data_IF_595306525633
#
_entry.id   IF_595306525633
#
_cell.length_a   1.000
_cell.length_b   1.000
_cell.length_c   1.000
_cell.angle_alpha   90.00
_cell.angle_beta   90.00
_cell.angle_gamma   90.00
#
_symmetry.space_group_name_H-M   'P 1'
#
loop_
_entity.id
_entity.type
_entity.pdbx_description
1 polymer ?
#
# COMPACT_ATOMS: atom_id res chain seq x y z
N UNK A 1 3.24 -51.14 -59.97
CA UNK A 1 4.19 -50.41 -58.66
C UNK A 1 4.81 -49.70 -59.24
N UNK A 2 4.71 -48.57 -59.44
CA UNK A 2 5.23 -47.53 -58.42
C UNK A 2 4.24 -46.61 -58.25
N UNK A 3 4.31 -45.65 -57.35
CA UNK A 3 3.39 -44.88 -56.19
C UNK A 3 3.46 -43.60 -57.14
N UNK A 4 2.52 -42.68 -57.67
CA UNK A 4 1.83 -41.47 -58.36
C UNK A 4 2.67 -40.33 -57.22
N UNK A 5 3.38 -39.68 -58.09
CA UNK A 5 4.08 -38.36 -57.86
C UNK A 5 2.99 -37.34 -56.96
N UNK A 6 3.44 -36.96 -56.16
CA UNK A 6 3.02 -36.02 -55.63
C UNK A 6 2.85 -34.61 -56.00
N UNK A 7 1.70 -34.10 -56.46
CA UNK A 7 1.52 -32.59 -56.63
C UNK A 7 1.71 -31.56 -55.61
N UNK A 8 1.82 -30.79 -55.28
CA UNK A 8 1.93 -28.97 -54.88
C UNK A 8 1.44 -29.22 -53.46
N UNK A 9 2.12 -28.74 -52.48
CA UNK A 9 1.77 -27.57 -51.52
C UNK A 9 2.54 -26.97 -51.39
N UNK A 10 3.23 -25.65 -52.39
CA UNK A 10 4.08 -24.26 -52.04
C UNK A 10 3.03 -23.59 -50.87
N UNK A 11 2.58 -23.67 -49.76
CA UNK A 11 2.16 -22.37 -48.98
C UNK A 11 2.94 -22.79 -47.56
N UNK A 12 4.37 -22.02 -48.43
CA UNK A 12 5.31 -21.79 -47.11
C UNK A 12 4.17 -20.65 -46.34
N UNK A 13 4.07 -20.90 -45.25
CA UNK A 13 3.99 -20.41 -43.64
C UNK A 13 3.86 -18.80 -43.67
N UNK A 14 2.74 -18.24 -44.14
CA UNK A 14 2.88 -17.21 -43.66
C UNK A 14 2.43 -17.14 -41.79
N UNK A 15 2.95 -17.51 -41.26
CA UNK A 15 3.10 -17.31 -39.47
C UNK A 15 3.86 -16.22 -39.61
N UNK A 16 3.15 -14.86 -39.66
CA UNK A 16 3.43 -13.69 -38.92
C UNK A 16 3.13 -14.28 -37.18
N UNK A 17 4.58 -15.03 -37.06
CA UNK A 17 4.66 -14.93 -35.74
C UNK A 17 3.55 -14.25 -34.91
N UNK A 18 3.37 -15.55 -33.85
CA UNK A 18 2.18 -14.92 -32.94
C UNK A 18 3.53 -14.19 -32.11
N UNK A 19 3.68 -13.05 -31.98
CA UNK A 19 5.04 -12.21 -31.43
C UNK A 19 4.19 -12.29 -29.95
N UNK A 20 5.17 -13.21 -29.37
CA UNK A 20 5.39 -13.54 -28.08
C UNK A 20 4.58 -12.09 -27.21
N UNK A 21 3.30 -12.39 -26.52
CA UNK A 21 3.02 -11.34 -26.24
C UNK A 21 3.46 -10.77 -24.62
N UNK A 22 4.00 -9.27 -24.45
CA UNK A 22 4.58 -9.38 -23.14
C UNK A 22 3.69 -9.19 -22.43
N UNK A 23 3.79 -9.64 -20.93
CA UNK A 23 3.29 -9.30 -19.70
C UNK A 23 3.02 -8.01 -19.21
N UNK A 24 4.73 -7.20 -19.42
CA UNK A 24 4.50 -5.78 -18.29
C UNK A 24 4.91 -4.91 -19.97
N UNK A 25 4.55 -3.61 -19.69
CA UNK A 25 5.07 -2.56 -20.20
C UNK A 25 6.26 -2.32 -20.44
N UNK A 26 7.16 -1.96 -21.33
CA UNK A 26 8.14 -1.15 -21.77
C UNK A 26 7.87 0.47 -22.21
N UNK A 27 9.07 0.37 -22.81
CA UNK A 27 9.06 1.91 -23.41
C UNK A 27 8.30 2.00 -24.13
N UNK A 28 8.24 1.32 -25.64
CA UNK A 28 7.47 1.26 -27.01
C UNK A 28 5.93 0.95 -26.41
N UNK A 29 5.39 0.38 -25.44
CA UNK A 29 4.13 0.14 -25.11
C UNK A 29 3.89 1.78 -24.30
N UNK A 30 4.99 2.34 -23.28
CA UNK A 30 4.48 3.47 -22.73
C UNK A 30 4.12 4.52 -23.31
N UNK A 31 5.17 4.33 -24.40
CA UNK A 31 4.85 6.01 -25.34
C UNK A 31 3.45 5.50 -26.28
N UNK A 32 3.12 4.81 -26.32
CA UNK A 32 1.94 4.24 -27.12
C UNK A 32 0.57 4.29 -26.09
N UNK A 33 1.06 3.96 -24.92
CA UNK A 33 -0.04 5.03 -23.58
C UNK A 33 -0.03 6.38 -23.83
N UNK A 34 1.02 6.88 -23.57
CA UNK A 34 0.96 8.46 -23.47
C UNK A 34 0.51 9.08 -24.67
N UNK A 35 0.74 8.63 -25.93
CA UNK A 35 0.31 9.03 -27.22
C UNK A 35 -1.13 9.21 -27.13
N UNK A 36 -2.21 7.82 -26.90
CA UNK A 36 -3.39 7.53 -26.58
C UNK A 36 -3.82 8.46 -25.64
N UNK A 37 -3.27 8.45 -24.47
CA UNK A 37 -4.16 8.97 -22.97
C UNK A 37 -4.14 10.54 -24.16
N UNK A 38 -3.02 11.07 -24.62
CA UNK A 38 -3.37 12.67 -24.95
C UNK A 38 -3.97 13.13 -26.32
N UNK A 39 -4.60 11.67 -26.87
CA UNK A 39 -5.61 11.81 -27.77
C UNK A 39 -6.69 11.98 -27.15
N UNK A 40 -7.22 10.78 -25.96
CA UNK A 40 -8.37 10.67 -25.51
C UNK A 40 -9.00 11.33 -24.52
N UNK A 41 -7.89 11.85 -23.82
CA UNK A 41 -7.56 12.67 -22.92
C UNK A 41 -9.04 12.03 -21.38
N UNK A 42 -8.76 10.92 -21.10
CA UNK A 42 -9.40 10.07 -20.14
C UNK A 42 -9.61 10.99 -18.71
N UNK A 43 -8.65 11.78 -18.57
CA UNK A 43 -8.91 12.40 -17.28
C UNK A 43 -9.45 13.65 -17.25
N UNK A 44 -10.13 14.21 -18.48
CA UNK A 44 -11.18 15.41 -18.55
C UNK A 44 -12.62 15.06 -18.63
N UNK A 45 -12.89 13.25 -18.39
CA UNK A 45 -13.94 12.91 -18.22
C UNK A 45 -14.97 13.43 -17.41
N UNK A 46 -16.17 13.22 -17.31
CA UNK A 46 -17.41 13.84 -16.40
C UNK A 46 -17.07 12.36 -15.25
N UNK A 47 -17.55 13.02 -14.09
CA UNK A 47 -17.34 12.03 -13.06
C UNK A 47 -18.26 11.28 -13.19
N UNK A 48 -17.89 9.58 -12.86
CA UNK A 48 -18.40 8.89 -13.60
C UNK A 48 -18.04 8.04 -14.40
N UNK A 49 -18.17 8.52 -15.40
CA UNK A 49 -17.43 8.61 -16.94
C UNK A 49 -15.99 8.33 -16.80
N UNK A 50 -14.93 8.40 -16.09
CA UNK A 50 -13.53 8.32 -15.64
C UNK A 50 -13.24 6.84 -16.11
N UNK A 51 -13.98 5.70 -15.85
CA UNK A 51 -14.29 4.38 -15.93
C UNK A 51 -14.25 3.69 -17.64
N UNK A 52 -15.01 3.89 -18.09
CA UNK A 52 -15.29 3.71 -19.35
C UNK A 52 -14.52 4.27 -20.39
N UNK A 53 -14.30 5.67 -20.06
CA UNK A 53 -12.64 6.25 -20.93
C UNK A 53 -11.23 5.72 -20.93
N UNK A 54 -10.71 5.29 -19.74
CA UNK A 54 -10.08 4.22 -19.43
C UNK A 54 -10.14 2.83 -20.13
N UNK A 55 -11.46 2.31 -20.08
CA UNK A 55 -11.38 1.18 -21.10
C UNK A 55 -11.64 1.51 -22.52
N UNK A 56 -12.05 2.77 -23.32
CA UNK A 56 -11.67 3.10 -24.35
C UNK A 56 -10.57 3.23 -24.79
N UNK A 57 -9.48 4.01 -23.99
CA UNK A 57 -8.08 3.98 -23.98
C UNK A 57 -7.59 2.71 -24.42
N UNK A 58 -7.67 1.50 -23.52
CA UNK A 58 -7.02 0.20 -23.34
C UNK A 58 -7.58 -0.66 -24.64
N UNK A 59 -9.03 -0.41 -25.48
CA UNK A 59 -9.28 -1.23 -26.61
C UNK A 59 -9.04 -0.71 -27.42
N UNK A 60 -8.53 0.61 -27.87
CA UNK A 60 -7.85 1.29 -28.77
C UNK A 60 -6.04 0.86 -28.45
N UNK A 61 -5.65 0.44 -27.46
CA UNK A 61 -3.98 0.39 -27.20
C UNK A 61 -4.13 -1.25 -27.90
N UNK A 62 -5.50 -2.46 -27.67
CA UNK A 62 -5.36 -3.61 -27.52
C UNK A 62 -5.34 -3.95 -29.44
N UNK A 63 -5.91 -2.94 -30.20
CA UNK A 63 -6.20 -3.11 -31.34
C UNK A 63 -5.44 -2.33 -32.32
N UNK A 64 -4.17 -1.90 -31.42
CA UNK A 64 -3.01 -1.38 -32.25
C UNK A 64 -1.97 -2.46 -32.65
N UNK A 65 -1.41 -2.48 -33.74
CA UNK A 65 -0.30 -3.34 -34.45
C UNK A 65 0.72 -3.52 -33.71
N UNK A 66 1.75 -2.13 -33.21
CA UNK A 66 2.46 -2.69 -32.50
C UNK A 66 2.28 -2.63 -31.08
N UNK A 67 1.19 -2.48 -30.49
CA UNK A 67 1.04 -2.98 -29.34
C UNK A 67 1.66 -4.42 -28.55
N UNK A 68 2.15 -4.78 -28.36
CA UNK A 68 3.19 -6.27 -28.38
C UNK A 68 2.85 -6.72 -26.91
N UNK A 69 1.77 -5.89 -25.89
CA UNK A 69 1.48 -6.63 -24.72
C UNK A 69 0.14 -7.38 -25.03
N UNK A 70 0.11 -8.38 -23.92
CA UNK A 70 -1.32 -8.95 -23.80
C UNK A 70 -2.25 -8.38 -23.72
N UNK A 71 -3.65 -8.69 -24.28
CA UNK A 71 -4.34 -7.77 -23.96
C UNK A 71 -4.88 -7.03 -22.41
N UNK A 72 -4.78 -5.82 -22.16
CA UNK A 72 -5.09 -4.69 -21.26
C UNK A 72 -6.50 -4.43 -20.84
N UNK A 73 -6.59 -4.27 -19.80
CA UNK A 73 -7.76 -3.41 -19.03
C UNK A 73 -7.97 -1.66 -18.68
N UNK A 74 -8.74 -1.15 -18.92
CA UNK A 74 -8.84 0.20 -18.36
C UNK A 74 -8.27 0.94 -17.67
N UNK A 75 -8.47 0.08 -16.44
CA UNK A 75 -7.68 -0.17 -15.07
C UNK A 75 -6.26 -0.32 -14.72
N UNK A 76 -5.98 -1.23 -16.31
CA UNK A 76 -4.01 -1.14 -15.89
C UNK A 76 -3.65 -0.39 -16.54
N UNK A 77 -4.13 0.63 -17.53
CA UNK A 77 -4.02 1.70 -18.59
C UNK A 77 -3.74 2.65 -17.72
N UNK A 78 -4.54 3.08 -16.60
CA UNK A 78 -4.95 4.01 -15.77
C UNK A 78 -3.75 4.35 -14.87
N UNK A 79 -3.88 3.07 -13.86
CA UNK A 79 -2.50 2.75 -13.10
C UNK A 79 -1.07 3.12 -13.68
N UNK A 80 -0.78 2.48 -14.51
CA UNK A 80 0.36 2.67 -15.26
C UNK A 80 0.79 4.31 -16.03
N UNK A 81 -0.13 4.63 -16.58
CA UNK A 81 -0.45 6.29 -16.50
C UNK A 81 0.03 6.57 -15.11
N UNK A 82 -0.64 6.68 -14.18
CA UNK A 82 -0.11 7.47 -12.76
C UNK A 82 1.01 7.40 -12.66
N UNK A 83 1.24 5.90 -12.72
CA UNK A 83 2.69 5.74 -12.20
C UNK A 83 3.71 6.02 -13.00
N UNK A 84 3.55 6.78 -14.83
CA UNK A 84 4.39 7.43 -15.39
C UNK A 84 4.18 8.86 -14.92
N UNK A 85 3.33 9.55 -14.60
CA UNK A 85 3.04 10.93 -14.51
C UNK A 85 3.77 11.31 -12.99
N UNK A 86 3.99 9.89 -11.78
CA UNK A 86 4.50 10.48 -10.95
C UNK A 86 6.06 10.32 -10.88
N UNK A 87 6.47 9.23 -11.75
CA UNK A 87 7.86 9.33 -12.11
C UNK A 87 8.52 10.36 -12.76
N UNK A 88 7.69 11.43 -13.52
CA UNK A 88 8.20 12.33 -14.30
C UNK A 88 8.12 13.51 -13.30
N UNK A 89 7.41 13.77 -12.55
CA UNK A 89 7.09 14.54 -11.63
C UNK A 89 8.06 14.56 -10.60
N UNK A 90 8.73 13.25 -10.78
CA UNK A 90 10.27 13.19 -10.02
C UNK A 90 11.29 13.43 -10.37
N UNK A 91 11.22 13.31 -11.53
CA UNK A 91 12.55 13.47 -12.39
C UNK A 91 12.54 15.18 -12.82
N UNK A 92 11.05 15.85 -13.29
CA UNK A 92 11.44 16.86 -13.20
C UNK A 92 11.42 17.90 -12.37
N UNK A 93 11.60 17.84 -10.47
CA UNK A 93 12.07 18.18 -10.00
C UNK A 93 13.69 17.65 -9.46
N UNK A 94 14.08 16.73 -9.53
CA UNK A 94 15.77 16.27 -9.91
C UNK A 94 16.16 17.12 -10.82
N UNK A 95 15.57 17.19 -12.13
CA UNK A 95 16.51 17.75 -13.26
C UNK A 95 16.32 19.43 -13.43
N UNK A 96 15.61 19.93 -12.54
CA UNK A 96 15.42 21.25 -12.14
C UNK A 96 16.13 21.76 -11.90
N UNK A 97 17.36 20.77 -11.09
CA UNK A 97 18.26 21.30 -10.69
C UNK A 97 19.36 21.18 -11.14
N UNK A 98 20.02 20.35 -12.19
CA UNK A 98 20.29 20.08 -13.11
C UNK A 98 20.51 20.41 -14.59
N UNK A 99 20.62 21.74 -14.53
CA UNK A 99 20.28 22.58 -16.20
C UNK A 99 21.20 22.24 -17.06
N UNK A 100 20.59 21.48 -18.25
CA UNK A 100 21.29 21.80 -19.46
C UNK A 100 21.35 20.42 -20.29
N UNK A 101 20.85 20.17 -21.65
CA UNK A 101 21.72 19.38 -22.14
C UNK A 101 21.38 17.92 -22.33
N UNK A 102 19.92 17.33 -22.31
CA UNK A 102 19.79 15.87 -22.70
C UNK A 102 18.26 16.45 -23.88
N UNK A 103 19.05 15.35 -24.64
CA UNK A 103 18.10 15.89 -26.44
C UNK A 103 16.93 15.06 -25.85
N UNK A 104 16.14 16.28 -26.69
CA UNK A 104 14.11 16.13 -26.45
C UNK A 104 14.07 14.89 -26.31
N UNK A 105 13.33 13.92 -25.72
CA UNK A 105 12.96 12.96 -25.92
C UNK A 105 11.69 13.28 -26.43
N UNK A 106 10.91 12.90 -27.15
CA UNK A 106 9.78 12.92 -27.78
C UNK A 106 8.63 12.52 -26.79
N UNK A 107 9.22 11.42 -25.88
CA UNK A 107 8.32 11.00 -24.95
C UNK A 107 8.18 11.72 -23.85
N UNK A 108 9.53 12.36 -23.49
CA UNK A 108 9.49 13.53 -22.37
C UNK A 108 8.80 14.97 -22.51
N UNK A 109 8.56 15.34 -23.75
CA UNK A 109 7.95 16.15 -24.69
C UNK A 109 6.67 16.15 -24.52
N UNK A 110 5.56 15.17 -24.74
CA UNK A 110 4.49 14.78 -24.75
C UNK A 110 4.26 14.61 -23.05
N UNK A 111 4.66 13.94 -22.58
CA UNK A 111 4.64 14.16 -20.90
C UNK A 111 4.41 15.20 -19.99
N UNK A 112 5.45 15.99 -20.59
CA UNK A 112 5.68 17.30 -19.82
C UNK A 112 4.15 18.17 -19.91
N UNK A 113 3.66 18.00 -21.33
CA UNK A 113 3.03 18.34 -22.07
C UNK A 113 1.58 18.29 -21.09
N UNK A 114 1.35 17.01 -21.29
CA UNK A 114 0.44 16.29 -20.31
C UNK A 114 0.61 16.50 -18.70
N UNK A 115 1.39 16.60 -17.98
CA UNK A 115 1.55 17.16 -16.71
C UNK A 115 1.26 18.52 -16.26
N UNK A 116 1.39 19.19 -17.19
CA UNK A 116 0.95 20.84 -17.07
C UNK A 116 -0.30 20.59 -17.48
N UNK A 117 -0.49 20.06 -18.23
CA UNK A 117 -2.75 20.15 -18.70
C UNK A 117 -3.83 19.49 -16.93
N UNK A 118 -2.79 18.31 -17.00
CA UNK A 118 -3.08 17.73 -15.35
C UNK A 118 -3.32 18.93 -13.97
N UNK A 119 -1.99 19.63 -13.98
CA UNK A 119 -1.98 20.33 -12.94
C UNK A 119 -2.97 21.78 -12.63
N UNK A 120 -3.07 21.98 -14.53
CA UNK A 120 -3.75 23.45 -14.76
C UNK A 120 -5.36 23.30 -14.77
N UNK A 121 -5.96 21.69 -14.79
CA UNK A 121 -7.02 21.09 -13.81
C UNK A 121 -7.53 21.61 -13.07
N UNK A 122 -8.09 23.13 -12.26
CA UNK A 122 -8.48 22.85 -10.97
C UNK A 122 -9.32 21.86 -10.59
N UNK A 123 -9.03 21.51 -9.56
CA UNK A 123 -8.85 20.47 -8.41
C UNK A 123 -10.13 20.97 -7.63
N UNK A 124 -11.04 20.82 -8.55
CA UNK A 124 -12.77 21.25 -8.24
C UNK A 124 -13.31 19.67 -7.64
N UNK A 125 -13.64 19.59 -6.64
CA UNK A 125 -14.17 18.53 -5.59
C UNK A 125 -13.51 17.25 -5.66
N UNK A 126 -12.76 17.16 -4.77
CA UNK A 126 -11.61 16.30 -4.30
C UNK A 126 -10.65 16.74 -3.47
N UNK A 127 -11.58 17.02 -2.54
CA UNK A 127 -10.83 17.30 -1.09
C UNK A 127 -11.44 16.95 0.06
N UNK A 128 -11.43 15.87 0.27
CA UNK A 128 -11.99 14.66 1.78
C UNK A 128 -10.94 13.88 1.40
N UNK A 129 -9.79 13.77 2.57
CA UNK A 129 -8.46 12.70 2.77
C UNK A 129 -7.23 13.20 1.90
N UNK A 130 -6.33 13.32 2.68
CA UNK A 130 -5.12 13.86 2.66
C UNK A 130 -5.10 15.70 2.72
N UNK A 131 -5.29 15.88 3.80
CA UNK A 131 -4.88 17.17 4.80
C UNK A 131 -4.73 17.01 6.33
N UNK A 132 -3.49 16.38 6.50
CA UNK A 132 -2.86 16.24 7.88
C UNK A 132 -1.89 15.38 7.85
N UNK A 133 -0.51 15.86 7.15
CA UNK A 133 1.06 15.29 7.71
C UNK A 133 1.60 15.74 7.08
N UNK A 134 1.78 17.74 7.12
CA UNK A 134 2.62 18.28 6.75
C UNK A 134 2.60 19.67 7.44
N UNK A 135 3.06 19.64 8.75
CA UNK A 135 3.38 20.83 9.38
C UNK A 135 3.74 20.40 10.23
N UNK A 136 5.81 19.80 10.48
CA UNK A 136 6.34 20.15 11.45
C UNK A 136 8.04 19.97 11.24
N UNK A 137 8.17 20.74 10.37
CA UNK A 137 9.49 21.33 10.58
C UNK A 137 10.23 22.40 9.56
N UNK A 138 10.11 23.32 9.99
CA UNK A 138 11.32 24.27 9.12
C UNK A 138 11.80 25.44 10.37
N UNK A 139 13.13 25.91 10.17
CA UNK A 139 14.10 26.67 10.63
C UNK A 139 14.54 25.60 11.66
N UNK A 140 15.78 25.80 11.54
CA UNK A 140 17.36 26.14 11.96
C UNK A 140 18.37 26.34 11.16
N UNK A 141 18.83 27.24 10.72
CA UNK A 141 20.12 27.96 10.44
C UNK A 141 21.32 27.01 9.28
N UNK A 142 21.46 27.42 8.27
CA UNK A 142 23.20 28.05 8.56
C UNK A 142 24.20 27.69 9.25
N UNK A 143 25.38 27.47 8.99
CA UNK A 143 26.89 27.95 9.12
C UNK A 143 27.40 27.70 10.68
N UNK A 144 28.95 27.52 10.14
CA UNK A 144 29.79 27.52 11.86
C UNK A 144 30.18 25.87 12.33
N UNK A 145 30.96 25.26 12.21
CA UNK A 145 32.45 25.03 12.76
C UNK A 145 32.31 25.48 14.61
N UNK A 146 32.45 24.29 15.04
CA UNK A 146 33.45 23.78 16.08
C UNK A 146 33.30 22.72 17.33
N UNK A 147 34.10 21.98 17.45
CA UNK A 147 34.88 20.93 18.16
C UNK A 147 33.55 20.56 19.44
N UNK A 148 33.63 19.30 19.99
CA UNK A 148 34.35 19.28 21.30
C UNK A 148 34.01 17.25 20.78
N UNK A 149 35.03 16.65 20.78
CA UNK A 149 35.57 15.91 21.97
C UNK A 149 34.94 15.85 22.97
N UNK A 150 34.15 14.32 23.37
CA UNK A 150 35.09 13.25 24.90
C UNK A 150 34.03 12.03 24.41
N UNK A 151 34.11 10.78 24.40
CA UNK A 151 34.36 9.95 25.14
C UNK A 151 34.91 8.62 24.68
N UNK A 152 35.96 8.44 24.77
CA UNK A 152 36.84 6.87 24.85
C UNK A 152 36.33 6.55 25.73
N UNK A 153 35.96 4.92 25.60
CA UNK A 153 36.53 4.03 26.38
C UNK A 153 37.05 2.82 25.93
N UNK A 154 38.13 2.51 26.43
CA UNK A 154 38.81 1.03 26.42
C UNK A 154 38.86 0.31 27.44
N UNK A 155 38.76 -1.16 26.66
CA UNK A 155 38.75 -2.31 27.81
C UNK A 155 40.13 -2.46 28.50
N UNK A 156 39.44 -3.07 29.71
CA UNK A 156 40.14 -3.61 30.52
C UNK A 156 40.00 -4.42 31.62
N UNK A 157 39.79 -5.23 32.57
CA UNK A 157 39.88 -6.71 32.57
C UNK A 157 39.70 -6.98 33.96
N UNK A 158 39.22 -8.22 34.41
CA UNK A 158 38.87 -9.32 35.62
C UNK A 158 38.73 -8.38 36.69
N UNK A 159 37.99 -9.33 37.84
CA UNK A 159 37.66 -9.86 38.83
C UNK A 159 36.63 -10.33 39.49
N UNK A 160 36.86 -11.55 39.74
CA UNK A 160 35.68 -12.33 40.52
C UNK A 160 34.43 -12.02 41.61
N UNK A 161 33.65 -12.89 42.20
CA UNK A 161 32.76 -12.72 42.91
C UNK A 161 32.67 -13.21 44.23
N UNK A 162 32.07 -13.19 45.57
CA UNK A 162 30.19 -13.19 45.45
C UNK A 162 29.62 -12.78 46.38
N UNK A 163 27.85 -12.99 46.48
CA UNK A 163 27.71 -13.36 48.00
C UNK A 163 25.71 -13.21 47.56
N UNK A 164 25.63 -14.06 48.18
CA UNK A 164 23.98 -14.34 48.35
C UNK A 164 23.30 -13.23 49.59
N UNK A 165 21.72 -12.91 49.01
CA UNK A 165 20.44 -12.92 50.29
C UNK A 165 19.45 -12.36 49.12
N UNK A 166 18.72 -12.98 48.65
CA UNK A 166 17.63 -14.00 49.79
C UNK A 166 16.26 -13.02 50.20
N UNK A 167 15.12 -12.83 50.24
CA UNK A 167 13.92 -12.69 50.42
C UNK A 167 13.46 -11.26 50.34
N UNK A 168 11.91 -11.22 49.73
CA UNK A 168 11.20 -10.59 49.96
C UNK A 168 9.74 -10.92 49.62
N UNK A 169 9.12 -11.60 50.40
CA UNK A 169 7.45 -12.49 50.10
C UNK A 169 6.65 -11.30 50.43
N UNK A 170 5.67 -10.88 49.74
CA UNK A 170 4.49 -10.82 50.12
C UNK A 170 3.97 -9.99 51.51
N UNK A 171 2.54 -9.48 51.82
CA UNK A 171 1.21 -9.86 50.90
C UNK A 171 0.32 -8.52 50.43
N UNK A 172 -1.00 -8.71 49.31
CA UNK A 172 -2.10 -9.54 49.37
C UNK A 172 -2.95 -9.31 50.88
N UNK A 173 -4.30 -8.40 50.14
CA UNK A 173 -5.36 -8.95 50.67
C UNK A 173 -5.68 -7.22 50.88
N UNK A 174 -7.39 -6.81 50.21
CA UNK A 174 -8.57 -7.72 49.81
C UNK A 174 -9.85 -6.51 49.87
N UNK A 175 -10.31 -7.25 48.69
CA UNK A 175 -11.99 -6.85 48.37
C UNK A 175 -12.48 -4.86 48.28
N UNK A 176 -13.24 -5.15 47.18
CA UNK A 176 -14.33 -4.36 47.26
C UNK A 176 -15.14 -4.48 46.00
N UNK A 177 -16.07 -5.23 45.74
CA UNK A 177 -17.45 -4.69 44.58
C UNK A 177 -18.41 -3.85 44.98
N UNK A 178 -18.60 -3.08 43.49
CA UNK A 178 -19.82 -2.65 43.81
C UNK A 178 -19.80 -2.31 42.12
N UNK A 179 -21.28 -2.14 41.28
CA UNK A 179 -21.45 -1.31 40.39
C UNK A 179 -22.85 -0.64 40.30
N UNK A 180 -22.04 1.01 39.35
CA UNK A 180 -23.23 2.04 39.65
C UNK A 180 -23.51 2.56 38.16
N UNK A 181 -25.14 2.66 38.39
CA UNK A 181 -26.09 2.82 37.40
C UNK A 181 -26.39 4.22 37.27
N UNK A 182 -26.66 4.70 36.06
CA UNK A 182 -26.89 5.94 35.74
C UNK A 182 -27.40 6.51 34.64
N UNK A 183 -28.20 7.49 34.34
CA UNK A 183 -30.06 7.39 34.46
C UNK A 183 -31.01 7.69 32.97
N UNK A 184 -32.14 7.45 33.21
CA UNK A 184 -33.40 8.01 31.99
C UNK A 184 -33.06 9.74 32.02
N UNK A 185 -33.46 10.66 31.04
CA UNK A 185 -34.34 11.51 30.71
C UNK A 185 -35.40 11.61 30.51
N UNK A 186 -36.48 12.53 31.17
CA UNK A 186 -38.04 12.40 30.88
C UNK A 186 -38.27 13.99 30.28
N UNK A 187 -39.26 13.58 29.49
CA UNK A 187 -39.82 15.70 29.01
C UNK A 187 -40.53 14.94 27.47
N UNK A 188 -41.36 15.90 27.20
CA UNK A 188 -42.80 16.26 27.70
C UNK A 188 -43.62 15.89 26.71
N UNK A 189 -45.13 15.69 27.04
CA UNK A 189 -46.28 17.41 26.77
C UNK A 189 -46.46 17.38 25.65
N UNK A 190 -47.22 17.35 24.43
CA UNK A 190 -47.97 17.95 24.13
C UNK A 190 -49.66 16.97 23.71
N UNK A 191 -50.41 18.55 23.90
CA UNK A 191 -52.31 18.12 24.27
C UNK A 191 -52.73 18.78 23.11
N UNK A 192 -53.59 18.11 22.08
CA UNK A 192 -54.50 18.77 21.21
C UNK A 192 -55.70 18.13 21.38
N UNK A 193 -56.69 18.84 21.82
CA UNK A 193 -57.80 17.80 22.42
C UNK A 193 -58.87 18.51 20.94
N UNK A 194 -60.08 17.70 20.56
CA UNK A 194 -61.13 18.26 20.05
C UNK A 194 -62.21 16.83 20.24
N UNK A 195 -62.87 17.00 21.12
CA UNK A 195 -64.63 16.62 21.09
C UNK A 195 -65.28 17.45 20.26
N UNK A 196 -67.20 17.54 20.28
CA UNK A 196 -67.26 16.31 20.71
C UNK A 196 -68.42 15.79 19.09
N UNK A 197 -69.31 14.86 19.59
CA UNK A 197 -70.96 14.59 19.65
C UNK A 197 -71.30 13.17 19.96
N UNK A 198 -72.41 13.15 20.42
CA UNK A 198 -73.07 12.24 20.56
C UNK A 198 -73.86 11.44 19.40
N UNK A 199 -74.75 10.14 19.25
CA UNK A 199 -75.38 9.76 20.22
C UNK A 199 -75.91 7.95 19.69
N UNK A 200 -76.55 7.00 20.38
CA UNK A 200 -76.24 6.37 20.60
C UNK A 200 -77.54 5.05 19.81
N UNK A 201 -77.24 3.60 18.99
CA UNK A 201 -78.17 2.75 19.02
C UNK A 201 -77.61 1.49 19.03
N UNK A 202 -78.80 0.40 19.72
CA UNK A 202 -77.96 -0.96 20.30
C UNK A 202 -78.56 -2.11 19.51
N UNK A 203 -77.72 -3.03 20.07
CA UNK A 203 -78.19 -4.95 19.57
C UNK A 203 -77.62 -4.82 18.00
N UNK A 204 -77.00 -6.63 17.98
CA UNK A 204 -77.20 -7.58 19.04
C UNK A 204 -75.66 -8.43 19.61
N UNK A 205 -75.95 -9.08 20.67
CA UNK A 205 -74.84 -10.33 21.11
C UNK A 205 -74.58 -11.51 20.00
N UNK A 206 -73.33 -11.60 19.60
CA UNK A 206 -72.85 -13.26 19.60
C UNK A 206 -71.78 -13.54 20.52
N UNK A 207 -72.20 -14.76 21.16
CA UNK A 207 -71.38 -15.36 22.46
C UNK A 207 -70.14 -15.58 21.61
N UNK A 208 -69.07 -14.46 22.49
CA UNK A 208 -67.83 -14.55 22.53
C UNK A 208 -67.47 -15.77 23.07
N UNK A 209 -67.03 -16.69 22.51
CA UNK A 209 -66.30 -17.82 23.42
C UNK A 209 -64.85 -17.26 23.77
N UNK A 210 -65.32 -17.32 25.25
CA UNK A 210 -63.49 -17.06 25.74
C UNK A 210 -63.04 -18.40 26.44
N UNK A 211 -62.08 -18.22 25.11
CA UNK A 211 -61.03 -18.93 25.20
C UNK A 211 -60.27 -19.18 26.50
N UNK A 212 -60.56 -19.84 27.50
CA UNK A 212 -60.20 -19.42 29.16
C UNK A 212 -58.95 -20.84 28.90
N UNK A 213 -57.48 -20.03 27.99
CA UNK A 213 -56.21 -20.80 28.00
C UNK A 213 -55.82 -21.07 29.63
N UNK A 214 -55.80 -22.27 29.28
CA UNK A 214 -55.67 -22.88 31.00
C UNK A 214 -54.03 -22.26 31.03
N UNK A 215 -54.08 -22.34 32.51
CA UNK A 215 -52.43 -22.15 33.11
C UNK A 215 -51.52 -22.91 32.42
N UNK A 216 -51.83 -24.21 32.73
CA UNK A 216 -50.84 -25.60 32.13
C UNK A 216 -50.84 -25.07 30.66
N UNK A 217 -51.62 -24.85 29.60
CA UNK A 217 -50.95 -24.51 28.56
C UNK A 217 -50.05 -23.49 28.16
N UNK A 218 -50.09 -22.33 28.96
CA UNK A 218 -49.66 -21.23 29.08
C UNK A 218 -47.76 -21.77 29.41
N UNK A 219 -48.29 -22.19 30.19
CA UNK A 219 -46.81 -23.12 31.12
C UNK A 219 -46.03 -23.89 29.61
N UNK A 220 -46.85 -24.97 29.30
CA UNK A 220 -46.54 -25.69 28.47
C UNK A 220 -45.82 -24.91 27.00
N UNK A 221 -46.33 -23.50 26.43
CA UNK A 221 -46.28 -22.62 25.62
C UNK A 221 -44.63 -21.88 25.90
N UNK A 222 -44.60 -21.59 26.97
CA UNK A 222 -43.45 -20.75 27.73
C UNK A 222 -42.10 -22.23 27.72
N UNK A 223 -42.14 -22.68 28.04
CA UNK A 223 -41.31 -23.95 27.79
C UNK A 223 -40.71 -24.26 26.54
N UNK A 224 -41.74 -24.18 25.48
CA UNK A 224 -41.42 -24.75 24.15
C UNK A 224 -40.77 -23.11 23.45
N UNK A 225 -41.59 -21.99 24.02
CA UNK A 225 -40.61 -20.78 23.33
C UNK A 225 -39.36 -20.88 24.12
N UNK A 226 -38.69 -21.42 25.45
CA UNK A 226 -37.14 -21.34 26.03
C UNK A 226 -36.76 -22.65 25.37
N UNK A 227 -37.02 -23.61 24.61
CA UNK A 227 -36.54 -24.45 24.53
C UNK A 227 -36.39 -24.23 22.96
N UNK A 228 -37.15 -23.44 22.24
CA UNK A 228 -36.53 -22.84 20.68
C UNK A 228 -35.80 -22.11 20.84
N UNK A 229 -35.54 -20.62 21.86
CA UNK A 229 -34.51 -19.96 22.16
C UNK A 229 -33.64 -20.78 22.16
N UNK A 230 -33.29 -21.55 23.25
CA UNK A 230 -32.16 -22.24 23.58
C UNK A 230 -31.40 -23.11 22.31
N UNK A 231 -32.45 -23.72 21.41
CA UNK A 231 -32.21 -24.24 20.21
C UNK A 231 -31.98 -23.30 18.83
N UNK A 232 -31.63 -22.38 19.12
CA UNK A 232 -31.87 -20.81 17.61
C UNK A 232 -30.60 -21.44 17.52
N UNK A 233 -30.55 -21.62 15.92
CA UNK A 233 -28.62 -21.94 15.47
C UNK A 233 -27.77 -20.17 15.42
N UNK A 234 -28.48 -19.58 15.66
CA UNK A 234 -28.03 -18.07 15.89
C UNK A 234 -26.81 -18.28 16.95
N UNK A 235 -26.71 -18.99 17.69
CA UNK A 235 -25.88 -18.81 18.60
C UNK A 235 -24.60 -19.51 18.20
N UNK A 236 -25.07 -21.21 17.56
CA UNK A 236 -23.83 -21.38 16.63
C UNK A 236 -22.91 -20.69 15.65
N UNK A 237 -23.70 -19.83 14.88
CA UNK A 237 -23.34 -19.32 13.70
C UNK A 237 -22.48 -17.58 14.67
N UNK A 238 -22.93 -17.35 15.59
CA UNK A 238 -22.20 -16.70 16.42
C UNK A 238 -21.08 -17.03 16.74
N UNK A 239 -20.72 -18.06 17.14
CA UNK A 239 -19.47 -18.91 17.93
C UNK A 239 -18.58 -18.73 16.68
N UNK A 240 -19.02 -19.62 15.96
CA UNK A 240 -18.40 -19.69 14.50
C UNK A 240 -17.90 -18.49 14.04
N UNK A 241 -18.21 -17.14 13.67
CA UNK A 241 -17.94 -15.87 13.77
C UNK A 241 -16.97 -15.30 14.56
N UNK A 242 -16.85 -15.41 15.41
CA UNK A 242 -15.58 -15.17 16.95
C UNK A 242 -14.41 -15.84 16.16
N UNK A 243 -14.68 -17.39 15.89
CA UNK A 243 -13.59 -18.05 15.29
C UNK A 243 -13.02 -17.54 14.46
N UNK A 244 -13.58 -16.96 13.15
CA UNK A 244 -13.04 -16.91 12.33
C UNK A 244 -12.12 -15.71 12.53
N UNK A 245 -13.09 -14.73 13.42
CA UNK A 245 -12.17 -13.49 13.98
C UNK A 245 -11.13 -13.45 14.35
N UNK A 246 -11.31 -14.50 15.16
CA UNK A 246 -9.99 -14.54 16.31
C UNK A 246 -8.66 -15.71 15.57
N UNK A 247 -9.18 -16.30 14.43
CA UNK A 247 -7.88 -17.18 13.39
C UNK A 247 -7.70 -15.83 12.24
N UNK A 248 -8.43 -14.90 12.01
CA UNK A 248 -7.76 -13.50 11.38
C UNK A 248 -6.82 -12.69 12.27
N UNK A 249 -7.46 -12.65 13.14
CA UNK A 249 -6.55 -11.42 14.17
C UNK A 249 -5.17 -12.13 14.20
N UNK A 250 -5.10 -13.27 14.38
CA UNK A 250 -3.73 -14.39 14.88
C UNK A 250 -2.95 -14.11 13.51
N UNK A 251 -3.61 -14.59 12.17
CA UNK A 251 -2.74 -14.56 10.91
C UNK A 251 -2.16 -13.15 10.49
N UNK A 252 -3.03 -12.03 10.81
CA UNK A 252 -2.69 -10.71 10.75
C UNK A 252 -1.63 -10.28 11.85
N UNK A 253 -1.30 -11.02 12.72
CA UNK A 253 0.09 -10.76 13.93
C UNK A 253 1.20 -11.67 13.48
N UNK A 254 0.84 -12.55 12.64
CA UNK A 254 2.08 -13.40 12.16
C UNK A 254 2.28 -12.84 10.75
N UNK A 255 1.75 -12.33 10.14
CA UNK A 255 2.02 -11.08 8.83
C UNK A 255 3.05 -10.28 9.66
N UNK A 256 2.38 -9.32 10.40
CA UNK A 256 3.31 -8.38 11.69
C UNK A 256 4.79 -8.92 11.81
N UNK A 257 4.80 -9.93 12.26
CA UNK A 257 5.82 -10.67 12.93
C UNK A 257 6.80 -10.78 11.70
N UNK A 258 6.74 -11.47 10.34
CA UNK A 258 6.76 -11.74 9.26
C UNK A 258 7.84 -10.77 8.31
N UNK A 259 7.05 -9.25 8.09
CA UNK A 259 7.59 -8.51 7.80
C UNK A 259 8.55 -8.01 8.64
N UNK A 260 8.50 -7.72 10.18
CA UNK A 260 9.46 -7.24 10.71
C UNK A 260 10.99 -7.95 10.45
N UNK A 261 10.95 -9.36 10.38
CA UNK A 261 12.00 -10.24 10.64
C UNK A 261 12.62 -10.00 8.85
N UNK A 262 11.38 -9.93 7.63
CA UNK A 262 11.85 -9.75 6.50
C UNK A 262 12.93 -8.28 6.22
N UNK A 263 12.16 -6.96 6.77
CA UNK A 263 12.77 -5.78 7.41
C UNK A 263 14.66 -6.09 8.20
N UNK A 264 14.39 -6.60 8.56
CA UNK A 264 16.01 -6.86 9.38
C UNK A 264 16.85 -7.63 8.91
N UNK A 265 16.52 -9.05 7.95
CA UNK A 265 17.42 -9.25 6.85
C UNK A 265 17.81 -8.19 6.02
N UNK A 266 16.48 -7.73 5.58
CA UNK A 266 17.37 -6.29 4.32
C UNK A 266 18.01 -5.50 4.70
N UNK A 267 17.90 -4.97 6.22
CA UNK A 267 18.85 -4.09 6.58
C UNK A 267 20.41 -4.67 7.03
N UNK A 268 20.27 -6.47 6.97
CA UNK A 268 21.56 -6.89 6.98
C UNK A 268 22.28 -7.23 6.36
N UNK A 269 21.44 -7.60 5.21
CA UNK A 269 22.15 -7.19 3.55
C UNK A 269 22.73 -6.39 3.40
N UNK A 270 21.80 -5.31 3.15
CA UNK A 270 22.37 -3.63 2.99
C UNK A 270 23.67 -3.48 3.60
N UNK A 271 23.68 -3.29 5.14
CA UNK A 271 25.04 -3.33 5.70
C UNK A 271 25.85 -4.09 5.22
N UNK A 272 25.75 -5.39 4.56
CA UNK A 272 27.25 -6.03 4.44
C UNK A 272 27.20 -5.66 2.63
N UNK A 273 26.61 -5.36 2.02
CA UNK A 273 27.02 -4.87 0.90
C UNK A 273 27.59 -3.30 0.70
N UNK A 274 27.26 -2.35 1.36
CA UNK A 274 28.12 -1.44 2.32
C UNK A 274 29.35 -1.92 2.42
N UNK A 275 29.32 -2.96 3.00
CA UNK A 275 31.04 -3.04 3.62
C UNK A 275 31.76 -3.74 2.51
N UNK A 276 30.93 -4.40 1.46
CA UNK A 276 31.93 -4.64 0.32
C UNK A 276 32.06 -4.08 -0.24
N UNK A 277 31.43 -3.03 -0.71
CA UNK A 277 31.73 -1.61 -1.85
C UNK A 277 32.82 -0.62 -0.87
N UNK A 278 32.53 -0.60 0.42
CA UNK A 278 34.00 0.33 0.90
C UNK A 278 35.26 -0.44 0.91
N UNK A 279 34.84 -1.89 1.26
CA UNK A 279 36.75 -2.76 1.05
C UNK A 279 36.99 -2.65 -0.25
N UNK A 280 36.11 -3.05 -1.62
CA UNK A 280 36.50 -2.71 -2.84
C UNK A 280 36.78 -1.32 -3.16
N UNK A 281 36.46 -0.20 -2.76
CA UNK A 281 37.28 1.29 -2.88
C UNK A 281 38.44 1.13 -2.12
N UNK A 282 38.99 1.12 -0.63
CA UNK A 282 39.77 0.87 -0.07
C UNK A 282 40.94 -0.08 -1.00
N UNK A 283 40.56 -1.07 -1.49
CA UNK A 283 41.35 -2.46 -2.76
C UNK A 283 41.88 -1.22 -3.95
N UNK A 284 40.83 -0.81 -4.65
CA UNK A 284 40.91 0.31 -5.84
C UNK A 284 41.89 1.66 -5.18
N UNK A 285 41.91 1.94 -3.85
CA UNK A 285 42.73 3.35 -3.41
C UNK A 285 44.43 2.39 -3.27
N UNK A 286 44.53 1.53 -2.79
CA UNK A 286 45.42 0.95 -2.18
C UNK A 286 46.52 0.97 -3.81
N UNK A 287 45.65 0.26 -4.61
CA UNK A 287 46.05 0.04 -6.16
C UNK A 287 46.78 1.49 -6.98
N UNK A 288 46.03 2.39 -6.53
CA UNK A 288 46.21 4.04 -7.00
C UNK A 288 47.72 4.18 -6.44
N UNK A 289 47.73 4.66 -5.41
CA UNK A 289 49.04 4.56 -3.94
C UNK A 289 50.02 3.65 -4.39
N UNK A 290 50.04 1.90 -5.04
CA UNK A 290 50.92 1.76 -5.31
C UNK A 290 51.46 1.93 -6.76
N UNK A 291 50.24 2.01 -7.82
CA UNK A 291 51.07 2.92 -9.24
C UNK A 291 51.56 4.28 -8.50
N UNK A 292 50.91 5.24 -8.00
CA UNK A 292 51.89 6.44 -7.53
C UNK A 292 53.23 6.34 -6.93
N UNK A 293 53.56 5.12 -5.91
CA UNK A 293 54.80 5.14 -5.61
C UNK A 293 55.58 4.28 -6.82
N UNK A 294 55.61 3.40 -7.53
CA UNK A 294 55.87 3.70 -8.61
C UNK A 294 56.65 4.06 -9.53
N UNK A 295 55.47 5.32 -10.12
CA UNK A 295 55.64 6.13 -10.64
C UNK A 295 56.77 7.44 -10.29
N UNK A 296 56.54 7.62 -8.85
CA UNK A 296 57.79 8.46 -8.10
C UNK A 296 58.73 7.81 -8.07
N UNK A 297 59.42 6.15 -7.88
CA UNK A 297 60.60 5.80 -8.04
C UNK A 297 61.27 5.98 -9.38
N UNK A 298 60.45 5.60 -10.67
CA UNK A 298 60.79 6.05 -11.66
C UNK A 298 61.33 7.16 -12.02
N UNK A 299 60.67 8.18 -11.48
CA UNK A 299 61.22 9.88 -11.38
C UNK A 299 62.26 9.87 -10.96
N UNK A 300 62.93 9.43 -9.71
CA UNK A 300 63.51 9.48 -9.07
C UNK A 300 64.82 9.02 -9.59
N UNK A 301 64.76 7.93 -10.71
CA UNK A 301 65.98 6.91 -11.00
C UNK A 301 66.07 7.59 -12.36
N UNK A 302 65.33 8.44 -13.15
CA UNK A 302 65.52 9.63 -14.48
C UNK A 302 65.92 11.38 -14.19
N UNK A 303 66.11 11.41 -12.52
CA UNK A 303 66.63 12.52 -12.10
C UNK A 303 68.04 12.18 -13.14
N UNK A 304 69.17 13.56 -13.32
CA UNK A 304 70.17 12.89 -13.75
C UNK A 304 71.24 13.12 -12.30
N UNK A 305 72.01 12.15 -12.11
CA UNK A 305 73.03 12.64 -10.98
C UNK A 305 73.98 13.61 -11.67
N UNK A 306 73.74 14.68 -11.51
CA UNK A 306 74.47 15.99 -11.53
C UNK A 306 75.73 15.73 -11.51
N UNK A 307 77.21 15.54 -12.46
CA UNK A 307 78.55 15.11 -12.30
C UNK A 307 78.74 16.25 -11.78
N UNK A 308 78.81 16.45 -10.33
CA UNK A 308 79.95 17.10 -9.46
C UNK A 308 81.68 17.24 -10.10
N UNK A 309 81.88 18.08 -10.78
CA UNK A 309 83.16 18.42 -11.32
C UNK A 309 83.61 19.39 -10.63
#
# INVERSE_FOLDING_TARGET
>A
MPPIGRQNDLHGESNFSEKKRRQRFGYDEDYLLIIQVKIDTPYSARHGAIGETWDMVAARLNEHPDFQMRPIKGTTAKTRFETLVHRHRKWMKSDNIQHVTEVENPFRKIMTELVQQLDLLPKGNAQLNEADDDERNDSITTESRTRIRLGKRRRSEAFEPPVRQDIFRLPRDQMQVLPDAIPFPAAQVTFDGTEPSEEPHPLPQSPIARDVVTVQQAMAELLKMQHAFATRPYQANVMELEKINEARLREEEEKTKQRSLELQIEMQRTRQRQLELDFEKDERKKDREEQVKLIASLVQCLKPKAIER
#
